data_IF_480964084207
#
_entry.id   IF_480964084207
#
_cell.length_a   1.000
_cell.length_b   1.000
_cell.length_c   1.000
_cell.angle_alpha   90.00
_cell.angle_beta   90.00
_cell.angle_gamma   90.00
#
_symmetry.space_group_name_H-M   'P 1'
#
loop_
_entity.id
_entity.type
_entity.pdbx_description
1 polymer ?
#
# COMPACT_ATOMS: atom_id res chain seq x y z
N UNK A 1 -5.17 -30.94 -4.65
CA UNK A 1 -6.01 -29.45 -5.71
C UNK A 1 -6.02 -27.93 -5.32
N UNK A 2 -5.85 -27.77 -3.50
CA UNK A 2 -5.96 -26.69 -2.52
C UNK A 2 -4.46 -25.87 -3.12
N UNK A 3 -3.43 -25.99 -3.30
CA UNK A 3 -2.28 -25.20 -3.18
C UNK A 3 -2.52 -24.90 -4.31
N UNK A 4 -3.02 -24.96 -5.81
CA UNK A 4 -2.78 -24.75 -7.20
C UNK A 4 -3.88 -23.94 -6.69
N UNK A 5 -5.12 -23.85 -6.62
CA UNK A 5 -6.33 -22.93 -6.30
C UNK A 5 -5.38 -21.50 -5.95
N UNK A 6 -5.38 -22.21 -4.68
CA UNK A 6 -4.30 -20.82 -3.84
C UNK A 6 -3.56 -19.91 -4.48
N UNK A 7 -2.64 -20.63 -5.18
CA UNK A 7 -1.40 -20.05 -6.04
C UNK A 7 -1.93 -19.61 -7.54
N UNK A 8 -3.02 -20.06 -8.27
CA UNK A 8 -3.18 -19.46 -9.37
C UNK A 8 -4.16 -17.93 -9.04
N UNK A 9 -5.06 -17.84 -7.72
CA UNK A 9 -5.76 -17.22 -7.57
C UNK A 9 -5.17 -16.10 -6.99
N UNK A 10 -4.11 -16.00 -6.18
CA UNK A 10 -2.94 -15.30 -5.90
C UNK A 10 -2.16 -14.82 -6.82
N UNK A 11 -1.98 -15.68 -7.80
CA UNK A 11 -1.35 -14.99 -8.78
C UNK A 11 -2.03 -14.00 -10.09
N UNK A 12 -3.27 -14.53 -9.84
CA UNK A 12 -4.56 -13.30 -10.66
C UNK A 12 -4.16 -11.98 -9.73
N UNK A 13 -4.31 -12.18 -8.48
CA UNK A 13 -4.10 -10.95 -7.66
C UNK A 13 -2.97 -10.30 -7.70
N UNK A 14 -1.71 -10.77 -7.55
CA UNK A 14 -1.08 -10.30 -7.98
C UNK A 14 -0.38 -9.45 -9.50
N UNK A 15 -1.05 -10.56 -10.56
CA UNK A 15 -0.82 -9.96 -11.75
C UNK A 15 -1.57 -8.49 -11.84
N UNK A 16 -3.24 -8.40 -11.39
CA UNK A 16 -3.71 -7.23 -12.11
C UNK A 16 -3.69 -5.94 -10.51
N UNK A 17 -3.15 -6.31 -9.32
CA UNK A 17 -3.02 -5.09 -8.42
C UNK A 17 -2.08 -4.05 -8.42
N UNK A 18 -2.99 -3.25 -9.82
CA UNK A 18 -2.04 -2.25 -9.73
C UNK A 18 -2.46 -0.64 -8.64
N UNK A 19 -2.00 -0.13 -8.27
CA UNK A 19 -2.16 1.19 -7.59
C UNK A 19 -2.10 1.21 -6.04
N UNK A 20 -1.62 0.45 -5.22
CA UNK A 20 -1.49 -0.26 -4.12
C UNK A 20 -2.13 -0.43 -3.22
N UNK A 21 -2.29 -0.81 -2.11
CA UNK A 21 -2.79 -2.22 -1.20
C UNK A 21 -4.27 -1.37 -0.88
N UNK A 22 -4.68 -0.75 -1.12
CA UNK A 22 -6.09 -0.57 -0.84
C UNK A 22 -7.07 -0.89 -2.90
N UNK A 23 -6.32 -0.72 -3.50
CA UNK A 23 -6.75 -1.06 -4.78
C UNK A 23 -7.01 -2.21 -4.95
N UNK A 24 -6.34 -3.47 -4.71
CA UNK A 24 -6.12 -4.43 -4.44
C UNK A 24 -7.04 -5.30 -3.91
N UNK A 25 -7.88 -4.74 -2.60
CA UNK A 25 -8.89 -5.36 -1.53
C UNK A 25 -10.27 -5.90 -2.28
N UNK A 26 -10.73 -5.19 -3.61
CA UNK A 26 -11.93 -5.79 -4.44
C UNK A 26 -11.83 -6.62 -4.77
N UNK A 27 -10.53 -6.90 -5.68
CA UNK A 27 -9.26 -8.41 -6.19
C UNK A 27 -9.76 -8.98 -5.25
N UNK A 28 -9.27 -9.28 -3.94
CA UNK A 28 -9.20 -10.03 -2.52
C UNK A 28 -10.26 -10.73 -1.82
N UNK A 29 -11.52 -9.73 -2.29
CA UNK A 29 -12.98 -9.92 -1.43
C UNK A 29 -13.07 -11.16 -2.93
N UNK A 30 -13.22 -10.52 -4.18
CA UNK A 30 -13.78 -11.48 -5.35
C UNK A 30 -13.37 -12.96 -5.71
N UNK A 31 -11.62 -13.32 -4.96
CA UNK A 31 -11.26 -14.16 -5.34
C UNK A 31 -11.51 -15.24 -3.70
N UNK A 32 -11.66 -14.47 -2.94
CA UNK A 32 -11.56 -14.87 -1.32
C UNK A 32 -12.75 -15.38 -0.80
N UNK A 33 -13.65 -14.42 -0.98
CA UNK A 33 -15.32 -14.51 -0.25
C UNK A 33 -15.79 -14.72 -1.16
N UNK A 34 -16.18 -14.54 -2.57
CA UNK A 34 -17.14 -14.20 -3.76
C UNK A 34 -16.87 -15.88 -4.45
N UNK A 35 -15.43 -16.14 -4.74
CA UNK A 35 -15.26 -17.20 -6.45
C UNK A 35 -14.93 -18.35 -5.10
N UNK A 36 -13.78 -18.32 -4.12
CA UNK A 36 -13.81 -19.48 -3.32
C UNK A 36 -14.78 -19.69 -2.54
N UNK A 37 -15.18 -18.92 -1.93
CA UNK A 37 -15.84 -19.03 -0.84
C UNK A 37 -14.81 -19.69 0.86
N UNK A 38 -13.43 -19.30 0.51
CA UNK A 38 -12.65 -19.32 1.73
C UNK A 38 -12.75 -18.57 2.86
N UNK A 39 -13.12 -17.50 2.62
CA UNK A 39 -13.52 -16.42 4.20
C UNK A 39 -14.67 -16.14 4.04
N UNK A 40 -15.35 -16.00 5.15
CA UNK A 40 -16.77 -15.45 5.28
C UNK A 40 -16.07 -13.79 5.14
N UNK A 41 -17.37 -12.79 5.49
CA UNK A 41 -17.61 -11.05 4.87
C UNK A 41 -16.50 -11.19 6.25
N UNK A 42 -16.58 -11.42 7.71
CA UNK A 42 -16.43 -10.91 9.27
C UNK A 42 -14.81 -11.90 9.18
N UNK A 43 -14.80 -12.50 8.07
CA UNK A 43 -13.52 -13.05 8.48
C UNK A 43 -12.42 -11.99 7.49
N UNK A 44 -12.46 -11.82 6.34
CA UNK A 44 -11.99 -10.97 5.58
C UNK A 44 -12.10 -9.47 6.12
N UNK A 45 -12.86 -8.78 6.93
CA UNK A 45 -12.44 -7.66 7.22
C UNK A 45 -11.39 -7.77 8.35
N UNK A 46 -11.57 -8.68 9.16
CA UNK A 46 -10.21 -9.61 10.13
C UNK A 46 -9.17 -9.38 9.57
N UNK A 47 -9.12 -9.95 8.10
CA UNK A 47 -7.75 -9.89 7.31
C UNK A 47 -7.24 -8.61 6.86
N UNK A 48 -8.45 -7.86 6.05
CA UNK A 48 -7.70 -5.99 6.41
C UNK A 48 -7.45 -5.50 7.54
N UNK A 49 -7.80 -5.79 8.66
CA UNK A 49 -7.21 -5.13 9.90
C UNK A 49 -6.03 -5.42 10.11
N UNK A 50 -5.80 -6.74 10.10
CA UNK A 50 -4.32 -7.68 10.94
C UNK A 50 -3.34 -7.20 9.60
N UNK A 51 -4.20 -7.46 8.30
CA UNK A 51 -2.82 -7.06 6.84
C UNK A 51 -2.37 -5.74 7.47
N UNK A 52 -3.08 -3.93 7.87
CA UNK A 52 -2.70 -2.72 7.94
C UNK A 52 -2.04 -2.75 9.19
N UNK A 53 -2.04 -3.68 10.11
CA UNK A 53 -1.33 -3.61 11.43
C UNK A 53 0.15 -4.24 10.98
N UNK A 54 0.22 -5.28 10.10
CA UNK A 54 1.10 -5.94 9.99
C UNK A 54 2.36 -5.27 8.81
N UNK A 55 3.30 -4.98 9.30
CA UNK A 55 4.29 -3.70 7.87
C UNK A 55 4.51 -5.19 6.34
N UNK A 56 4.10 -3.98 5.40
CA UNK A 56 4.32 -4.87 3.94
C UNK A 56 2.95 -4.87 3.01
N UNK A 57 3.04 -5.00 1.84
CA UNK A 57 2.05 -5.22 1.07
C UNK A 57 0.62 -6.04 1.30
N UNK A 58 -0.81 -5.39 1.60
CA UNK A 58 -1.85 -5.26 1.78
C UNK A 58 -1.85 -7.01 0.86
N UNK A 59 -1.52 -7.51 -0.34
CA UNK A 59 -1.74 -8.51 -0.86
C UNK A 59 -1.00 -9.53 -0.20
N UNK A 60 0.56 -8.91 0.10
CA UNK A 60 0.98 -10.63 0.50
C UNK A 60 0.75 -11.07 1.48
N UNK A 61 0.39 -9.92 2.53
CA UNK A 61 0.07 -10.16 3.96
C UNK A 61 -1.55 -11.01 3.93
N UNK A 62 -2.15 -10.55 2.97
CA UNK A 62 -3.60 -11.69 3.03
C UNK A 62 -3.28 -13.02 2.01
N UNK A 63 -2.40 -12.87 1.44
CA UNK A 63 -2.00 -13.84 0.80
C UNK A 63 -1.43 -14.85 2.02
N UNK A 64 -0.11 -14.90 2.09
CA UNK A 64 0.29 -15.83 3.45
C UNK A 64 -1.02 -15.95 4.81
N UNK A 65 -1.84 -14.60 5.35
CA UNK A 65 -3.52 -15.19 6.00
C UNK A 65 -4.31 -16.17 5.72
N UNK A 66 -4.64 -15.96 4.19
CA UNK A 66 -5.41 -16.85 3.98
C UNK A 66 -5.12 -18.28 3.22
N UNK A 67 -3.91 -18.28 3.02
CA UNK A 67 -2.84 -19.72 2.33
C UNK A 67 -2.65 -20.65 3.93
N UNK A 68 -2.33 -19.89 5.34
CA UNK A 68 -1.92 -20.20 6.37
C UNK A 68 -3.61 -20.90 6.53
N UNK A 69 -4.66 -20.39 6.67
CA UNK A 69 -6.08 -20.74 7.22
C UNK A 69 -6.33 -21.69 6.81
N UNK A 70 -6.37 -21.89 5.41
CA UNK A 70 -7.14 -22.79 4.54
C UNK A 70 -6.07 -24.22 3.94
N UNK A 71 -4.49 -23.62 4.01
CA UNK A 71 -3.82 -25.14 3.81
C UNK A 71 -2.25 -25.17 5.14
N UNK A 72 -2.26 -24.45 5.85
CA UNK A 72 -1.17 -24.37 6.60
C UNK A 72 -0.19 -23.74 6.36
N UNK A 73 1.20 -24.20 6.37
CA UNK A 73 2.11 -23.34 6.06
C UNK A 73 2.30 -23.36 4.52
N UNK A 74 2.40 -24.79 4.02
CA UNK A 74 2.50 -25.03 2.66
C UNK A 74 1.30 -23.97 2.00
N UNK A 75 -0.08 -24.29 2.21
CA UNK A 75 -1.03 -23.33 1.43
C UNK A 75 0.23 -21.29 1.87
N UNK A 76 0.44 -21.34 2.71
CA UNK A 76 0.95 -19.72 2.90
C UNK A 76 1.88 -19.66 1.78
N UNK A 77 2.97 -20.74 1.39
CA UNK A 77 3.83 -20.68 0.40
C UNK A 77 3.39 -20.57 -0.82
N UNK A 78 2.31 -21.49 -1.29
CA UNK A 78 2.05 -21.36 -2.44
C UNK A 78 1.06 -19.95 -2.97
N UNK A 79 0.29 -19.77 -2.16
CA UNK A 79 -0.11 -18.69 -2.18
C UNK A 79 0.72 -17.35 -2.49
N UNK A 80 1.42 -17.42 -1.35
CA UNK A 80 2.38 -15.91 -1.71
C UNK A 80 3.39 -16.45 -2.56
N UNK A 81 3.63 -17.35 -3.11
CA UNK A 81 4.96 -17.62 -4.42
C UNK A 81 3.67 -16.79 -5.89
N UNK A 82 2.53 -17.53 -5.63
CA UNK A 82 1.78 -17.01 -6.33
C UNK A 82 1.56 -15.48 -7.01
N UNK A 83 1.42 -14.51 -5.47
CA UNK A 83 0.88 -13.30 -4.99
C UNK A 83 2.69 -12.29 -5.78
N UNK A 84 3.76 -13.20 -5.51
CA UNK A 84 4.75 -12.74 -6.42
C UNK A 84 5.33 -12.69 -7.27
N UNK A 85 5.20 -13.53 -7.63
CA UNK A 85 5.71 -13.94 -9.05
C UNK A 85 5.41 -13.13 -10.17
N UNK A 86 3.83 -12.96 -10.37
CA UNK A 86 4.12 -11.97 -12.00
C UNK A 86 5.00 -10.72 -11.62
N UNK A 87 4.86 -10.26 -10.38
CA UNK A 87 5.89 -9.13 -10.46
C UNK A 87 7.20 -9.45 -10.32
N UNK A 88 8.00 -10.15 -9.99
CA UNK A 88 9.32 -10.42 -10.02
C UNK A 88 9.52 -10.55 -11.58
N UNK A 89 8.30 -11.49 -12.61
CA UNK A 89 8.54 -11.80 -13.34
C UNK A 89 8.48 -10.75 -14.64
N UNK A 90 7.56 -9.46 -14.56
CA UNK A 90 7.39 -8.46 -15.00
C UNK A 90 8.62 -6.88 -14.60
N UNK A 91 8.98 -7.29 -13.59
CA UNK A 91 10.29 -6.14 -13.03
C UNK A 91 11.36 -7.19 -13.68
N UNK A 92 11.93 -8.29 -13.83
CA UNK A 92 12.53 -9.12 -13.94
C UNK A 92 13.27 -8.36 -15.47
N UNK A 93 12.01 -8.67 -16.70
CA UNK A 93 11.64 -8.52 -17.93
C UNK A 93 11.84 -7.08 -18.40
N UNK A 94 11.56 -6.14 -17.48
CA UNK A 94 11.75 -4.68 -17.88
C UNK A 94 12.98 -4.51 -17.46
N UNK A 95 13.68 -4.76 -16.24
CA UNK A 95 15.33 -5.09 -16.04
C UNK A 95 15.98 -5.12 -17.30
N UNK A 96 15.98 -6.11 -17.61
CA UNK A 96 16.46 -6.75 -18.79
C UNK A 96 16.58 -5.77 -20.12
N UNK A 97 15.25 -5.31 -20.43
CA UNK A 97 14.90 -4.66 -21.73
C UNK A 97 15.53 -3.26 -21.13
N UNK A 98 15.50 -2.57 -20.03
CA UNK A 98 16.41 -0.97 -19.92
C UNK A 98 17.63 -1.67 -19.82
N UNK A 99 18.44 -2.45 -19.50
CA UNK A 99 19.94 -2.22 -19.48
C UNK A 99 20.08 -2.55 -20.86
N UNK A 100 19.45 -3.14 -21.82
CA UNK A 100 19.92 -3.37 -23.15
C UNK A 100 19.12 -2.03 -24.20
N UNK A 101 18.33 -1.54 -23.40
CA UNK A 101 17.94 -0.47 -24.17
C UNK A 101 18.39 0.81 -23.54
N UNK A 102 19.08 1.28 -22.40
CA UNK A 102 19.17 1.89 -21.86
C UNK A 102 19.74 3.39 -22.49
N UNK A 103 19.96 3.30 -23.26
CA UNK A 103 21.00 4.22 -24.44
C UNK A 103 20.09 5.03 -25.95
N UNK A 104 18.73 4.07 -26.02
CA UNK A 104 17.97 4.61 -26.91
C UNK A 104 17.58 5.98 -26.48
N UNK A 105 17.53 7.15 -27.20
CA UNK A 105 16.63 8.30 -27.00
C UNK A 105 15.29 8.19 -26.74
N UNK A 106 14.82 7.16 -27.41
CA UNK A 106 13.36 6.92 -27.08
C UNK A 106 13.07 6.28 -26.10
N UNK A 107 13.25 5.87 -25.49
CA UNK A 107 13.33 4.78 -23.95
C UNK A 107 13.59 6.17 -23.07
N UNK A 108 14.52 6.94 -23.49
CA UNK A 108 14.74 7.95 -22.19
C UNK A 108 13.76 9.47 -22.31
N UNK A 109 13.28 9.38 -23.37
CA UNK A 109 11.60 9.88 -23.94
C UNK A 109 10.83 9.62 -22.72
N UNK A 110 10.33 8.98 -22.79
CA UNK A 110 9.25 7.96 -22.66
C UNK A 110 9.40 7.72 -20.65
N UNK A 111 11.33 7.32 -20.26
CA UNK A 111 10.98 7.72 -19.14
C UNK A 111 11.09 9.32 -18.20
N UNK A 112 11.54 10.04 -18.95
CA UNK A 112 11.76 11.68 -19.01
C UNK A 112 9.47 12.12 -18.37
N UNK A 113 9.31 11.78 -19.37
CA UNK A 113 7.85 11.95 -19.46
C UNK A 113 6.68 11.27 -18.49
N UNK A 114 7.20 9.99 -17.92
CA UNK A 114 6.87 9.47 -16.59
C UNK A 114 6.69 10.17 -15.38
N UNK A 115 8.13 10.76 -15.44
CA UNK A 115 8.47 11.72 -13.90
C UNK A 115 7.93 12.62 -13.75
N UNK A 116 6.92 13.42 -14.02
CA UNK A 116 6.07 14.47 -13.87
C UNK A 116 4.55 13.39 -13.31
N UNK A 117 4.18 12.50 -13.92
CA UNK A 117 2.97 11.73 -13.77
C UNK A 117 3.43 11.04 -12.01
N UNK A 118 4.48 10.44 -11.96
CA UNK A 118 4.45 9.42 -10.83
C UNK A 118 4.85 10.98 -9.57
N UNK A 119 5.35 11.94 -9.98
CA UNK A 119 5.24 13.61 -9.20
C UNK A 119 4.42 13.31 -9.04
N UNK A 120 3.01 13.64 -9.96
CA UNK A 120 1.82 14.32 -9.56
C UNK A 120 0.90 13.32 -8.85
N UNK A 121 0.97 11.85 -8.87
CA UNK A 121 0.28 10.49 -8.11
C UNK A 121 1.06 10.96 -7.10
N UNK A 122 2.28 10.86 -6.71
CA UNK A 122 2.60 11.18 -5.31
C UNK A 122 1.87 12.23 -4.46
N UNK A 123 1.97 13.85 -5.00
CA UNK A 123 1.43 14.83 -4.51
C UNK A 123 -0.49 14.57 -4.19
N UNK A 124 -0.97 13.83 -5.06
CA UNK A 124 -2.01 13.34 -5.32
C UNK A 124 -2.74 12.74 -3.57
N UNK A 125 -1.59 11.58 -3.83
CA UNK A 125 -2.01 10.56 -2.44
C UNK A 125 -1.74 11.77 -0.98
N UNK A 126 -0.68 12.50 -1.11
CA UNK A 126 -0.50 13.35 -0.33
C UNK A 126 -1.19 13.88 0.46
N UNK A 127 -2.05 14.70 -0.89
CA UNK A 127 -3.04 15.89 -0.67
C UNK A 127 -4.04 15.10 0.10
N UNK A 128 -4.65 13.70 -0.09
CA UNK A 128 -5.91 12.88 0.14
C UNK A 128 -5.26 12.55 1.65
N UNK A 129 -4.10 12.22 1.94
CA UNK A 129 -3.77 12.18 3.37
C UNK A 129 -4.04 13.13 4.64
N UNK A 130 -3.41 14.68 3.55
CA UNK A 130 -3.80 15.46 4.52
C UNK A 130 -4.95 15.94 5.03
N UNK A 131 -5.95 15.97 3.59
CA UNK A 131 -7.53 16.19 3.85
C UNK A 131 -8.24 15.07 4.31
N UNK A 132 -8.14 13.61 4.85
CA UNK A 132 -7.91 12.43 5.47
C UNK A 132 -7.87 13.22 7.02
N UNK A 133 -6.63 13.58 7.29
CA UNK A 133 -6.22 14.02 8.74
C UNK A 133 -6.22 15.04 9.43
N UNK A 134 -7.26 16.11 8.48
CA UNK A 134 -7.49 17.69 8.90
C UNK A 134 -8.78 17.31 8.76
N UNK A 135 -9.55 16.96 8.02
CA UNK A 135 -10.85 16.93 8.18
C UNK A 135 -11.80 15.52 8.40
N UNK A 136 -11.08 14.95 8.45
CA UNK A 136 -11.78 13.41 8.84
C UNK A 136 -12.17 12.84 7.51
N UNK A 137 -13.09 11.81 7.64
CA UNK A 137 -13.99 11.11 6.52
C UNK A 137 -14.91 12.39 6.54
N UNK A 138 -15.31 13.31 6.56
CA UNK A 138 -16.54 14.37 6.56
C UNK A 138 -15.71 15.09 4.86
N UNK A 139 -16.69 14.26 4.03
CA UNK A 139 -15.88 15.19 2.61
C UNK A 139 -15.75 16.67 2.63
N UNK A 140 -16.83 17.88 3.11
CA UNK A 140 -16.48 18.96 3.19
C UNK A 140 -15.44 20.33 3.85
N UNK A 141 -14.95 20.37 3.14
CA UNK A 141 -13.37 21.24 4.21
C UNK A 141 -14.27 22.06 4.29
N UNK A 142 -14.40 22.16 5.84
CA UNK A 142 -14.97 23.58 6.83
C UNK A 142 -13.77 24.15 7.57
N UNK A 143 -13.57 25.02 7.68
CA UNK A 143 -12.64 25.81 8.41
C UNK A 143 -12.80 25.66 9.76
N UNK A 144 -13.78 25.48 10.30
CA UNK A 144 -14.23 25.43 11.59
C UNK A 144 -14.28 24.01 12.09
N UNK A 145 -14.27 23.17 11.20
CA UNK A 145 -13.85 21.65 11.44
C UNK A 145 -12.26 21.09 11.39
N UNK A 146 -11.62 22.38 10.98
CA UNK A 146 -9.98 22.00 10.68
C UNK A 146 -9.49 21.46 12.30
N UNK A 147 -8.70 20.05 12.37
CA UNK A 147 -8.33 20.28 13.24
C UNK A 147 -6.76 20.37 13.15
N UNK A 148 -6.85 21.90 13.66
CA UNK A 148 -5.86 22.67 14.59
C UNK A 148 -4.62 21.94 15.02
N UNK A 149 -4.64 21.15 15.97
CA UNK A 149 -3.70 20.14 16.45
C UNK A 149 -2.54 19.58 15.46
N UNK A 150 -3.20 18.36 14.45
CA UNK A 150 -2.53 18.00 13.48
C UNK A 150 -1.84 19.10 12.70
N UNK A 151 -2.73 20.13 12.21
CA UNK A 151 -2.01 20.87 12.01
C UNK A 151 -0.27 21.64 11.70
N UNK A 152 -0.65 21.94 12.84
CA UNK A 152 0.74 22.24 13.79
C UNK A 152 1.67 21.17 13.69
N UNK A 153 1.45 19.75 13.66
CA UNK A 153 2.78 19.00 14.28
C UNK A 153 2.60 18.62 12.74
N UNK A 154 2.33 18.97 11.54
CA UNK A 154 2.47 18.56 10.79
C UNK A 154 3.93 19.60 9.85
N UNK A 155 3.24 21.04 10.17
CA UNK A 155 4.00 22.40 9.91
C UNK A 155 5.39 22.01 11.10
N UNK A 156 5.81 21.69 12.60
CA UNK A 156 7.03 21.14 12.65
C UNK A 156 7.68 19.94 12.09
N UNK A 157 6.69 18.79 11.64
CA UNK A 157 7.94 18.06 11.64
C UNK A 157 7.84 18.34 9.93
N UNK A 158 7.55 18.95 9.05
CA UNK A 158 7.89 19.71 7.50
C UNK A 158 9.17 20.31 7.55
N UNK A 159 9.50 21.43 8.72
CA UNK A 159 10.35 22.43 9.40
C UNK A 159 11.62 21.61 9.57
N UNK A 160 10.93 20.46 10.57
CA UNK A 160 12.34 19.24 10.97
C UNK A 160 12.98 18.55 9.76
N UNK A 161 12.25 18.29 8.96
CA UNK A 161 12.52 17.45 7.86
C UNK A 161 13.27 18.21 6.56
N UNK A 162 12.84 19.35 6.32
CA UNK A 162 13.78 20.52 5.40
C UNK A 162 15.14 20.93 6.15
N UNK A 163 14.65 21.76 7.24
CA UNK A 163 15.81 23.22 7.48
C UNK A 163 17.01 21.88 8.51
N UNK A 164 16.35 21.17 8.98
CA UNK A 164 17.33 20.51 10.36
C UNK A 164 17.64 19.04 9.27
N UNK A 165 17.34 18.61 8.24
CA UNK A 165 17.86 17.32 7.96
C UNK A 165 17.46 16.08 8.87
N UNK A 166 16.82 16.00 9.05
CA UNK A 166 16.34 15.01 10.69
C UNK A 166 15.75 13.66 9.77
N UNK A 167 16.19 12.34 10.61
CA UNK A 167 16.19 11.22 10.24
C UNK A 167 14.48 11.12 10.04
N UNK A 168 13.41 10.68 9.42
CA UNK A 168 12.33 10.75 9.00
C UNK A 168 11.71 9.57 10.14
N UNK A 169 12.35 8.84 10.53
CA UNK A 169 12.01 7.99 11.62
C UNK A 169 11.69 8.86 13.23
N UNK A 170 12.89 9.16 13.14
CA UNK A 170 12.93 10.19 14.60
C UNK A 170 11.68 11.26 14.30
N UNK A 171 11.61 11.95 13.52
CA UNK A 171 10.20 13.03 13.05
C UNK A 171 9.25 12.27 13.70
N UNK A 172 8.85 11.24 12.76
CA UNK A 172 7.83 10.54 13.05
C UNK A 172 7.16 9.87 14.24
N UNK A 173 8.22 9.05 15.57
CA UNK A 173 8.11 9.13 16.17
C UNK A 173 7.86 10.73 17.43
N UNK A 174 8.87 11.73 17.37
CA UNK A 174 8.01 12.81 17.66
C UNK A 174 6.86 13.19 17.34
N UNK A 175 6.51 13.16 16.58
CA UNK A 175 5.22 13.47 16.09
C UNK A 175 4.03 12.59 16.91
N UNK A 176 4.23 11.41 16.89
CA UNK A 176 3.59 10.90 17.50
C UNK A 176 3.16 11.04 19.15
N UNK A 177 4.32 11.44 19.60
CA UNK A 177 4.52 11.41 21.42
C UNK A 177 4.03 13.07 21.23
N UNK A 178 4.18 14.13 19.78
CA UNK A 178 3.38 15.46 20.41
C UNK A 178 1.79 15.12 19.97
N UNK A 179 1.19 13.96 19.32
CA UNK A 179 -0.28 14.18 18.83
C UNK A 179 -0.54 13.62 20.35
N UNK A 180 -0.01 12.05 21.20
CA UNK A 180 -0.50 11.74 22.05
C UNK A 180 -0.65 12.50 23.27
N UNK A 181 0.52 13.48 23.59
CA UNK A 181 0.43 14.58 24.75
C UNK A 181 -0.75 15.70 24.46
N UNK A 182 -0.88 16.11 23.11
CA UNK A 182 -2.22 17.08 22.86
C UNK A 182 -3.06 16.58 22.65
N UNK A 183 -3.44 15.18 22.98
CA UNK A 183 -4.48 14.39 22.86
C UNK A 183 -5.35 14.78 24.62
N UNK A 184 -4.12 14.30 25.54
CA UNK A 184 -4.12 14.33 27.08
C UNK A 184 -4.47 15.53 27.87
N UNK A 185 -4.42 16.71 26.72
CA UNK A 185 -4.97 18.42 26.98
C UNK A 185 -6.25 18.33 26.02
#
# INVERSE_FOLDING_TARGET
>A
MIYLQLFLSFLQIGAFSFGGGYAAMPLIQEQVVTSHRWLSMAEFTDLITISQMTPGPIAVNSATFVGIKIAGIPGALAATAGCILPSCIIVTVIAKLYLKYRNMEMLQGILNSLRPAVVAMIASAGISILIGAFWGSNEAIAFGATNWKLVVIFVISLVLLQKWKMNPIWVMVLAGVLNVAASAF
#
